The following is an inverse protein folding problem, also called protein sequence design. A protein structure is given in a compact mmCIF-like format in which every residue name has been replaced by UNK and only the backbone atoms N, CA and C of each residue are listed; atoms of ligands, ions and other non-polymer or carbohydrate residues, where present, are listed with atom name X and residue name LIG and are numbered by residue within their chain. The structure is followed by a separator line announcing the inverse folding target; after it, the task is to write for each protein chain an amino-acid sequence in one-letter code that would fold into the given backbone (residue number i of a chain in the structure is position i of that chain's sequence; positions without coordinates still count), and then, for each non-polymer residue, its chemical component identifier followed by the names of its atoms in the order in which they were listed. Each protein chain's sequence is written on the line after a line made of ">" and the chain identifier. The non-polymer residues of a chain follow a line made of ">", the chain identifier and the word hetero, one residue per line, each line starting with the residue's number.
data_IF_789565872693
#
_entry.id   IF_789565872693
#
_cell.length_a   1.000
_cell.length_b   1.000
_cell.length_c   1.000
_cell.angle_alpha   90.00
_cell.angle_beta   90.00
_cell.angle_gamma   90.00
#
_symmetry.space_group_name_H-M   'P 1'
#
loop_
_entity.id
_entity.type
_entity.pdbx_description
1 polymer ?
#
# COMPACT_ATOMS: atom_id res chain seq x y z
N UNK A 1 3.57 14.96 4.35
CA UNK A 1 2.24 14.04 4.07
C UNK A 1 0.98 14.50 3.75
N UNK A 2 0.51 13.83 2.79
CA UNK A 2 -1.02 14.78 2.09
C UNK A 2 -1.87 13.13 2.61
N UNK A 3 -2.84 13.70 3.39
CA UNK A 3 -4.24 13.12 4.01
C UNK A 3 -5.53 13.05 2.69
N UNK A 4 -6.18 12.05 2.85
CA UNK A 4 -6.82 12.17 1.68
C UNK A 4 -8.50 11.54 2.56
N UNK A 5 -8.14 11.38 3.90
CA UNK A 5 -9.44 11.34 5.13
C UNK A 5 -9.45 9.74 5.43
N UNK A 6 -10.66 9.35 5.77
CA UNK A 6 -11.64 9.78 6.60
C UNK A 6 -11.15 10.58 7.75
N UNK A 7 -11.91 11.85 7.98
CA UNK A 7 -11.28 12.87 9.30
C UNK A 7 -12.65 12.48 10.57
N UNK A 8 -13.67 11.57 10.10
CA UNK A 8 -14.60 10.92 11.35
C UNK A 8 -14.22 9.71 11.22
N UNK A 9 -15.18 9.12 12.73
CA UNK A 9 -15.49 7.97 12.87
C UNK A 9 -16.83 7.15 12.00
N UNK A 10 -17.71 7.81 11.45
CA UNK A 10 -18.80 7.57 10.54
C UNK A 10 -18.21 6.94 9.59
N UNK A 11 -19.25 6.18 9.44
CA UNK A 11 -19.11 4.90 8.12
C UNK A 11 -19.23 5.88 7.15
N UNK A 12 -17.91 5.05 6.37
CA UNK A 12 -17.82 5.22 4.94
C UNK A 12 -17.22 4.31 3.90
N UNK A 13 -16.92 4.73 2.77
CA UNK A 13 -16.33 3.94 1.75
C UNK A 13 -15.34 3.42 1.13
N UNK A 14 -14.67 3.00 1.39
CA UNK A 14 -13.04 2.63 1.51
C UNK A 14 -12.65 2.88 0.22
N UNK A 15 -13.50 2.68 -1.53
CA UNK A 15 -13.04 3.21 -2.46
C UNK A 15 -12.67 4.60 -2.89
N UNK A 16 -13.12 5.56 -1.85
CA UNK A 16 -13.94 7.15 -2.09
C UNK A 16 -12.29 7.37 -1.68
N UNK A 17 -11.24 6.74 -0.51
CA UNK A 17 -10.10 7.40 -0.38
C UNK A 17 -9.24 6.64 -0.80
N UNK A 18 -9.24 5.35 -1.54
CA UNK A 18 -7.90 4.49 -2.22
C UNK A 18 -7.41 4.96 -3.81
N UNK A 19 -9.11 5.79 -4.17
CA UNK A 19 -8.94 6.08 -5.46
C UNK A 19 -7.84 7.74 -5.24
N UNK A 20 -8.10 8.49 -4.98
CA UNK A 20 -7.22 9.46 -4.80
C UNK A 20 -6.06 9.33 -4.21
N UNK A 21 -5.83 8.10 -3.31
CA UNK A 21 -4.48 7.98 -3.38
C UNK A 21 -3.55 7.10 -4.13
N UNK A 22 -4.46 6.22 -4.82
CA UNK A 22 -3.62 5.77 -6.31
C UNK A 22 -3.52 6.96 -7.52
N UNK A 23 -4.08 7.85 -7.67
CA UNK A 23 -3.88 8.81 -8.33
C UNK A 23 -2.75 9.64 -7.84
N UNK A 24 -2.58 9.76 -7.00
CA UNK A 24 -1.63 10.93 -6.69
C UNK A 24 -0.19 10.15 -6.26
N UNK A 25 -0.43 9.13 -6.25
CA UNK A 25 1.30 8.05 -6.01
C UNK A 25 1.58 7.54 -7.65
N UNK A 26 0.50 7.66 -8.50
CA UNK A 26 0.55 7.60 -10.26
C UNK A 26 0.87 8.79 -10.69
N UNK A 27 0.57 9.58 -10.31
CA UNK A 27 0.88 11.12 -10.69
C UNK A 27 2.21 11.73 -9.95
N UNK A 28 3.08 10.63 -8.89
CA UNK A 28 3.70 11.51 -8.53
C UNK A 28 3.80 12.24 -7.18
N UNK A 29 2.77 12.47 -7.24
CA UNK A 29 2.60 13.99 -6.27
C UNK A 29 3.13 13.27 -4.69
N UNK A 30 2.54 12.44 -4.12
CA UNK A 30 3.47 11.64 -3.08
C UNK A 30 3.89 9.70 -3.63
N UNK A 31 4.79 9.73 -2.60
CA UNK A 31 5.53 8.65 -2.25
C UNK A 31 6.72 8.13 -0.99
N UNK A 32 6.33 6.83 -0.63
CA UNK A 32 5.24 5.59 -0.82
C UNK A 32 3.91 6.56 -0.35
N UNK A 33 2.73 5.57 -0.14
CA UNK A 33 1.33 5.77 0.24
C UNK A 33 0.95 5.07 1.41
N UNK A 34 0.53 5.24 2.45
CA UNK A 34 -0.36 4.12 3.38
C UNK A 34 -1.49 4.08 3.13
N UNK A 35 -2.32 2.95 3.31
CA UNK A 35 -3.77 2.69 3.40
C UNK A 35 -4.14 2.26 4.58
N UNK A 36 -5.49 2.09 5.31
CA UNK A 36 -5.92 1.75 6.33
C UNK A 36 -7.20 1.39 6.30
N UNK A 37 -7.82 0.29 6.38
CA UNK A 37 -9.06 -0.17 6.62
C UNK A 37 -9.46 -1.44 7.67
N UNK A 38 -10.59 -2.04 8.32
CA UNK A 38 -10.42 -2.60 8.92
C UNK A 38 -10.01 -4.56 8.39
N UNK A 39 -9.62 -5.22 7.69
CA UNK A 39 -8.85 -5.87 7.26
C UNK A 39 -8.21 -5.53 6.12
N UNK A 40 -7.95 -4.50 5.87
CA UNK A 40 -6.94 -4.04 4.53
C UNK A 40 -7.55 -4.39 3.31
N UNK A 41 -8.52 -5.66 3.43
CA UNK A 41 -8.40 -6.15 1.73
C UNK A 41 -9.27 -5.28 0.95
N UNK A 42 -10.46 -4.63 1.53
CA UNK A 42 -11.22 -4.03 0.22
C UNK A 42 -10.38 -2.77 -0.36
N UNK A 43 -9.68 -2.36 0.59
CA UNK A 43 -8.97 -0.43 0.36
C UNK A 43 -7.80 -1.04 -0.72
N UNK A 44 -7.27 -2.52 -0.05
CA UNK A 44 -6.24 -2.86 -1.15
C UNK A 44 -6.37 -3.49 -2.50
N UNK A 45 -7.73 -3.91 -2.59
CA UNK A 45 -8.14 -4.22 -3.87
C UNK A 45 -8.50 -3.35 -4.86
N UNK A 46 -8.85 -2.18 -4.12
CA UNK A 46 -8.95 -1.35 -4.80
C UNK A 46 -8.22 -0.25 -5.83
N UNK A 47 -6.93 0.17 -4.48
CA UNK A 47 -5.84 0.03 -4.44
C UNK A 47 -5.49 -0.09 -6.24
N UNK A 48 -5.24 -1.42 -6.13
CA UNK A 48 -5.00 -2.37 -7.44
C UNK A 48 -5.48 -2.48 -8.35
N UNK A 49 -6.81 -1.66 -8.51
CA UNK A 49 -7.37 -1.55 -9.83
C UNK A 49 -6.39 -0.23 -10.49
N UNK A 50 -5.70 0.49 -10.11
CA UNK A 50 -5.25 1.29 -10.40
C UNK A 50 -3.56 0.37 -11.35
N UNK A 51 -3.07 0.71 -12.52
CA UNK A 51 -2.36 -0.02 -12.96
C UNK A 51 -0.59 0.28 -12.46
N UNK A 52 -0.23 1.40 -12.40
CA UNK A 52 0.61 1.79 -11.55
C UNK A 52 0.90 1.56 -10.08
N UNK A 53 -0.54 0.73 -9.35
CA UNK A 53 -0.38 0.48 -7.68
C UNK A 53 0.06 -0.62 -7.83
N UNK A 54 0.99 -0.84 -6.86
CA UNK A 54 0.92 -2.18 -6.10
C UNK A 54 1.15 -2.53 -4.28
N UNK A 55 0.08 -1.81 -4.37
CA UNK A 55 -0.36 -2.21 -2.71
C UNK A 55 -0.51 -3.28 -2.34
N UNK A 56 0.44 -3.49 -1.13
CA UNK A 56 0.75 -4.76 -0.25
C UNK A 56 0.08 -4.57 0.96
N UNK A 57 -0.81 -5.46 1.31
CA UNK A 57 -1.85 -5.62 3.07
C UNK A 57 -0.03 -6.36 3.59
N UNK A 58 0.32 -5.89 4.68
CA UNK A 58 0.95 -6.37 5.65
C UNK A 58 0.52 -6.25 7.06
N UNK A 59 0.68 -7.70 7.40
CA UNK A 59 0.21 -7.64 9.12
C UNK A 59 1.76 -8.07 9.79
N UNK A 60 2.74 -8.19 9.38
CA UNK A 60 3.99 -8.26 10.01
C UNK A 60 5.47 -7.62 9.05
N UNK A 61 6.15 -7.07 9.92
CA UNK A 61 7.64 -6.52 9.41
C UNK A 61 8.27 -7.26 8.44
N UNK A 62 8.26 -8.80 7.92
CA UNK A 62 8.62 -9.79 7.30
C UNK A 62 7.82 -9.45 6.20
N UNK A 63 6.63 -9.44 5.96
CA UNK A 63 5.87 -9.32 4.72
C UNK A 63 6.14 -7.84 4.25
N UNK A 64 6.13 -6.41 5.32
CA UNK A 64 6.23 -5.11 4.47
C UNK A 64 8.16 -5.29 4.02
N UNK A 65 8.73 -5.92 4.46
CA UNK A 65 9.74 -6.21 3.82
C UNK A 65 10.12 -6.27 2.57
N UNK A 66 9.66 -7.92 2.84
CA UNK A 66 9.26 -8.51 1.15
C UNK A 66 8.43 -8.05 0.30
N UNK A 67 7.32 -7.14 0.39
CA UNK A 67 6.64 -6.66 -0.26
C UNK A 67 7.84 -5.97 -1.03
N UNK A 68 7.96 -4.55 -0.36
CA UNK A 68 9.57 -4.05 -0.71
C UNK A 68 10.45 -4.52 -1.46
N UNK A 69 11.48 -5.62 -1.35
CA UNK A 69 12.32 -6.09 -1.20
C UNK A 69 11.91 -6.84 -3.12
N UNK A 70 10.72 -7.57 -2.87
CA UNK A 70 10.73 -8.34 -4.05
C UNK A 70 9.14 -7.75 -5.15
N UNK A 71 8.40 -7.22 -4.46
CA UNK A 71 7.65 -6.51 -5.53
C UNK A 71 7.62 -4.68 -5.70
N UNK A 72 8.12 -3.91 -5.00
CA UNK A 72 8.26 -2.68 -5.01
C UNK A 72 7.47 -2.29 -4.81
N UNK A 73 6.44 -2.79 -3.74
CA UNK A 73 5.47 -2.07 -3.47
C UNK A 73 5.29 -0.46 -3.09
N UNK A 74 4.25 -0.03 -3.85
CA UNK A 74 4.48 1.63 -3.83
C UNK A 74 3.55 2.18 -2.93
N UNK A 75 2.99 1.40 -2.23
CA UNK A 75 1.69 1.74 -1.30
C UNK A 75 1.39 0.30 -0.47
N UNK A 76 1.95 0.59 0.81
CA UNK A 76 1.50 0.18 2.39
C UNK A 76 -0.15 -0.41 2.86
N UNK A 77 -0.47 -1.46 2.69
CA UNK A 77 -1.58 -1.49 3.76
C UNK A 77 -1.70 -2.03 5.15
N UNK A 78 -2.48 -1.62 5.85
CA UNK A 78 -2.14 -2.22 6.87
C UNK A 78 -3.57 -2.96 7.65
N UNK A 79 -4.06 -3.65 8.19
CA UNK A 79 -5.35 -4.39 8.64
C UNK A 79 -5.74 -3.39 10.02
N UNK A 80 -6.17 -2.38 9.78
CA UNK A 80 -6.46 -1.94 11.32
C UNK A 80 -7.26 -2.44 12.58
N UNK A 81 -8.15 -3.74 11.86
CA UNK A 81 -8.67 -4.31 12.89
C UNK A 81 -7.83 -5.74 13.70
N UNK A 82 -6.60 -5.87 13.15
CA UNK A 82 -6.40 -7.25 13.09
C UNK A 82 -4.44 -7.14 13.68
N UNK A 83 -4.19 -5.90 14.01
CA UNK A 83 -2.84 -5.63 14.19
C UNK A 83 -2.88 -4.44 15.06
N UNK A 84 -2.03 -4.53 16.20
CA UNK A 84 -2.17 -3.47 17.20
C UNK A 84 -0.99 -2.02 16.38
N UNK A 85 -0.84 -0.88 17.49
CA UNK A 85 0.02 0.50 16.42
C UNK A 85 1.47 0.23 16.72
N UNK A 86 1.93 -0.93 18.10
CA UNK A 86 2.94 -0.85 18.06
C UNK A 86 3.99 -2.24 16.69
N UNK A 87 2.52 -2.80 16.49
CA UNK A 87 2.99 -3.58 14.82
C UNK A 87 2.90 -3.15 13.93
N UNK A 88 2.43 -2.06 13.82
CA UNK A 88 1.33 -1.03 12.72
C UNK A 88 3.19 0.05 12.68
N UNK A 89 4.05 0.60 13.53
CA UNK A 89 5.05 1.38 13.87
C UNK A 89 6.22 0.13 13.39
N UNK A 90 6.18 -1.25 13.52
CA UNK A 90 7.44 -2.30 13.26
C UNK A 90 7.28 -2.30 11.61
N UNK A 91 6.11 -2.41 10.86
CA UNK A 91 5.35 -2.59 9.59
C UNK A 91 5.53 -1.52 8.95
N UNK A 92 6.06 -0.49 9.07
CA UNK A 92 5.87 0.80 8.42
C UNK A 92 7.30 0.95 8.56
N UNK A 93 8.07 0.67 9.65
CA UNK A 93 9.89 0.98 9.75
C UNK A 93 10.42 0.27 8.67
N UNK A 94 9.84 -0.86 8.55
CA UNK A 94 10.28 -2.17 7.81
C UNK A 94 10.29 -1.74 6.14
N UNK A 95 8.91 -1.30 5.93
CA UNK A 95 8.48 -0.72 4.84
C UNK A 95 9.30 0.25 4.62
N UNK A 96 9.72 1.52 5.24
CA UNK A 96 10.18 2.38 4.57
C UNK A 96 11.52 2.62 4.34
N UNK A 97 12.33 1.34 5.19
CA UNK A 97 14.17 1.40 5.52
C UNK A 97 14.28 0.42 4.08
N UNK A 98 13.65 -0.47 3.56
CA UNK A 98 13.55 -1.67 2.63
C UNK A 98 13.82 -1.01 1.12
N UNK A 99 14.44 -1.47 0.17
CA UNK A 99 15.29 -0.70 -0.96
C UNK A 99 14.42 -1.91 -1.76
N UNK A 100 14.35 -2.10 -2.91
CA UNK A 100 14.09 -2.98 -3.70
C UNK A 100 15.08 -3.35 -4.18
N UNK A 101 15.37 -5.04 -4.79
CA UNK A 101 16.31 -5.74 -4.80
C UNK A 101 16.40 -5.40 -6.23
N UNK A 102 15.66 -4.92 -7.13
CA UNK A 102 15.85 -5.46 -8.41
C UNK A 102 15.95 -6.74 -9.14
N UNK A 103 16.80 -6.67 -10.34
CA UNK A 103 16.95 -8.13 -10.24
C UNK A 103 15.93 -8.97 -11.57
N UNK A 104 15.37 -9.92 -11.09
CA UNK A 104 14.68 -11.34 -11.33
C UNK A 104 13.12 -10.43 -11.25
N UNK A 105 13.00 -9.42 -9.95
CA UNK A 105 11.78 -9.20 -9.58
C UNK A 105 11.69 -8.21 -10.38
N UNK A 106 12.33 -6.60 -11.13
CA UNK A 106 11.97 -5.81 -12.05
C UNK A 106 11.13 -6.76 -13.26
N UNK A 107 11.71 -8.01 -13.34
CA UNK A 107 10.82 -8.33 -14.84
C UNK A 107 9.40 -8.86 -14.51
N UNK A 108 8.98 -9.30 -13.22
CA UNK A 108 7.99 -10.06 -12.59
C UNK A 108 7.18 -7.87 -12.25
N UNK A 109 7.02 -7.25 -11.66
CA UNK A 109 6.53 -5.70 -11.87
C UNK A 109 6.25 -5.80 -12.26
N UNK A 110 7.21 -5.57 -13.87
CA UNK A 110 7.06 -5.28 -15.29
C UNK A 110 5.90 -5.44 -16.01
N UNK A 111 5.08 -6.91 -15.15
CA UNK A 111 4.19 -7.50 -15.92
C UNK A 111 3.24 -7.95 -15.34
N UNK A 112 2.89 -6.96 -13.74
CA UNK A 112 1.84 -6.50 -12.81
C UNK A 112 1.03 -5.56 -13.85
N UNK A 113 1.00 -5.06 -14.52
CA UNK A 113 0.28 -3.88 -15.11
C UNK A 113 -0.57 -4.34 -16.49
N UNK A 114 -2.05 -4.15 -16.74
CA UNK A 114 -2.46 -5.11 -17.71
C UNK A 114 -2.61 -3.84 -18.69
N UNK A 115 -2.08 -4.71 -20.05
CA UNK A 115 -2.49 -3.40 -20.85
C UNK A 115 -3.85 -3.84 -21.50
N UNK A 116 -4.48 -2.74 -21.89
CA UNK A 116 -5.58 -3.04 -22.49
C UNK A 116 -5.55 -2.11 -24.20
#
# INVERSE_FOLDING_TARGET
>A
YKDFGTYSTESCDYPDFAHPLALAVEAGECYPGIAICGSGEGISITLNKHQGIRAALCWTAEIAHLARQHNDANVLVMPGRFISTEEADMIMREFFSTPFEGGRHQRRVDKIPVHL
#
